data_IF_699367979793
#
_entry.id   IF_699367979793
#
_cell.length_a   1.000
_cell.length_b   1.000
_cell.length_c   1.000
_cell.angle_alpha   90.00
_cell.angle_beta   90.00
_cell.angle_gamma   90.00
#
_symmetry.space_group_name_H-M   'P 1'
#
loop_
_entity.id
_entity.type
_entity.pdbx_description
1 polymer ?
#
# COMPACT_ATOMS: atom_id res chain seq x y z
N UNK A 1 -52.20 9.79 31.07
CA UNK A 1 -52.00 9.84 29.26
C UNK A 1 -51.55 9.15 28.69
N UNK A 2 -52.25 8.70 27.07
CA UNK A 2 -51.37 7.76 26.64
C UNK A 2 -50.37 8.64 25.78
N UNK A 3 -48.77 7.98 25.90
CA UNK A 3 -47.73 8.32 24.98
C UNK A 3 -48.03 8.12 23.36
N UNK A 4 -47.18 9.20 22.69
CA UNK A 4 -46.79 9.03 20.94
C UNK A 4 -45.96 8.33 20.53
N UNK A 5 -45.06 7.71 21.52
CA UNK A 5 -43.99 6.89 21.22
C UNK A 5 -44.30 5.74 20.09
N UNK A 6 -43.28 4.93 19.79
CA UNK A 6 -43.59 4.18 18.40
C UNK A 6 -43.73 3.13 19.16
N UNK A 7 -44.59 2.13 18.65
CA UNK A 7 -44.73 0.86 19.60
C UNK A 7 -44.35 -0.14 18.61
N UNK A 8 -43.10 -0.98 19.59
CA UNK A 8 -42.46 -2.20 19.43
C UNK A 8 -40.75 -2.10 18.85
N UNK A 9 -40.60 -0.50 18.65
CA UNK A 9 -39.29 0.06 18.62
C UNK A 9 -38.64 0.14 19.70
N UNK A 10 -37.30 0.36 19.59
CA UNK A 10 -36.56 0.84 20.43
C UNK A 10 -36.54 2.13 20.28
N UNK A 11 -36.76 3.41 21.71
CA UNK A 11 -36.63 4.64 21.48
C UNK A 11 -36.10 5.58 23.27
N UNK A 12 -34.99 6.47 22.99
CA UNK A 12 -34.29 7.11 23.39
C UNK A 12 -35.57 8.13 24.58
N UNK A 13 -36.17 7.99 25.13
CA UNK A 13 -37.30 9.05 25.98
C UNK A 13 -36.48 9.36 27.66
N UNK A 14 -36.88 11.05 28.17
CA UNK A 14 -36.98 11.31 28.82
C UNK A 14 -37.98 10.48 29.83
N UNK A 15 -37.32 9.43 30.89
CA UNK A 15 -38.50 9.46 31.79
C UNK A 15 -39.20 10.77 32.94
N UNK A 16 -40.75 10.30 32.32
CA UNK A 16 -41.48 11.44 33.32
C UNK A 16 -41.49 12.02 34.51
N UNK A 17 -40.39 10.60 35.56
CA UNK A 17 -40.86 10.60 36.84
C UNK A 17 -39.33 11.89 37.51
N UNK A 18 -38.15 11.52 36.48
CA UNK A 18 -37.00 11.38 37.11
C UNK A 18 -35.86 12.54 35.39
N UNK A 19 -36.68 12.68 34.50
CA UNK A 19 -36.24 13.35 33.46
C UNK A 19 -34.57 12.60 32.46
N UNK A 20 -34.36 11.38 33.38
CA UNK A 20 -33.08 10.46 32.32
C UNK A 20 -33.62 10.19 31.43
N UNK A 21 -32.92 10.44 30.11
CA UNK A 21 -32.99 9.71 29.23
C UNK A 21 -32.80 8.27 29.10
N UNK A 22 -33.71 7.80 28.89
CA UNK A 22 -33.54 5.95 28.98
C UNK A 22 -33.95 5.49 27.78
N UNK A 23 -33.56 4.38 27.51
CA UNK A 23 -33.96 3.46 26.33
C UNK A 23 -35.51 2.52 26.72
N UNK A 24 -36.46 2.92 25.92
CA UNK A 24 -37.79 2.30 26.29
C UNK A 24 -38.37 1.46 24.62
N UNK A 25 -38.79 0.38 25.29
CA UNK A 25 -39.58 -0.12 24.17
C UNK A 25 -40.93 -0.72 24.48
N UNK A 26 -41.98 0.15 23.69
CA UNK A 26 -43.14 -0.11 24.19
C UNK A 26 -44.55 -1.12 23.73
N UNK A 27 -44.86 -1.98 24.33
CA UNK A 27 -45.78 -2.91 23.69
C UNK A 27 -47.22 -2.25 23.65
N UNK A 28 -47.91 -1.34 24.06
CA UNK A 28 -48.79 -0.53 24.20
C UNK A 28 -49.07 0.94 24.32
N UNK A 29 -49.59 2.00 23.82
CA UNK A 29 -49.86 3.77 24.25
C UNK A 29 -50.13 3.81 25.46
N UNK A 30 -50.66 2.76 25.89
CA UNK A 30 -50.82 2.60 27.42
C UNK A 30 -49.74 2.78 28.73
N UNK A 31 -48.66 2.22 27.76
CA UNK A 31 -47.38 1.61 28.98
C UNK A 31 -46.78 3.64 29.82
N UNK A 32 -46.26 3.07 30.95
CA UNK A 32 -45.68 4.12 31.02
C UNK A 32 -44.64 4.50 31.14
N UNK A 33 -44.16 5.78 30.85
CA UNK A 33 -42.81 6.32 30.41
C UNK A 33 -42.23 6.52 31.69
N UNK A 34 -41.62 5.66 32.43
CA UNK A 34 -41.23 5.88 33.94
C UNK A 34 -39.96 4.47 33.58
N UNK A 35 -38.66 5.11 34.22
CA UNK A 35 -37.73 4.11 34.05
C UNK A 35 -37.99 2.75 34.52
N UNK A 36 -37.21 1.81 35.08
CA UNK A 36 -37.04 0.70 35.94
C UNK A 36 -36.85 1.24 37.14
N UNK A 37 -35.95 1.82 37.34
CA UNK A 37 -35.59 2.47 38.43
C UNK A 37 -36.52 3.04 39.25
N UNK A 38 -37.52 3.77 38.75
CA UNK A 38 -38.47 4.76 38.98
C UNK A 38 -39.76 4.18 39.32
N UNK A 39 -39.66 2.93 38.80
CA UNK A 39 -41.23 1.75 38.74
C UNK A 39 -41.19 1.54 39.68
N UNK A 40 -40.22 1.06 40.60
CA UNK A 40 -40.11 0.36 42.55
C UNK A 40 -40.83 1.49 43.21
N UNK A 41 -40.89 2.81 42.69
CA UNK A 41 -41.26 3.92 44.19
C UNK A 41 -42.28 4.42 43.24
N UNK A 42 -43.65 3.58 42.54
CA UNK A 42 -44.73 4.54 42.58
C UNK A 42 -45.52 4.01 43.66
N UNK A 43 -45.75 5.29 44.60
CA UNK A 43 -46.66 5.44 45.55
C UNK A 43 -46.52 6.80 46.83
N UNK A 44 -47.86 7.46 47.35
CA UNK A 44 -47.36 8.75 47.72
C UNK A 44 -46.72 8.84 48.70
N UNK A 45 -46.51 7.20 49.73
CA UNK A 45 -45.79 7.12 51.30
C UNK A 45 -44.17 6.71 50.63
N UNK A 46 -43.59 6.96 49.22
CA UNK A 46 -42.35 6.80 48.46
C UNK A 46 -41.67 8.07 48.24
N UNK A 47 -42.32 9.15 48.08
CA UNK A 47 -41.80 10.05 47.42
C UNK A 47 -40.45 10.75 48.00
N UNK A 48 -40.20 10.40 49.45
CA UNK A 48 -38.47 10.96 50.11
C UNK A 48 -37.72 10.25 49.62
N UNK A 49 -37.97 8.51 49.97
CA UNK A 49 -36.96 8.02 49.46
C UNK A 49 -36.44 8.08 48.05
N UNK A 50 -37.14 8.09 46.64
CA UNK A 50 -37.37 7.98 45.33
C UNK A 50 -36.00 9.56 45.14
N UNK A 51 -36.51 10.60 46.07
CA UNK A 51 -35.73 11.56 46.12
C UNK A 51 -34.39 11.70 46.38
N UNK A 52 -34.02 10.69 47.40
CA UNK A 52 -33.07 10.17 48.17
C UNK A 52 -32.16 9.36 47.21
N UNK A 53 -32.61 8.57 46.64
CA UNK A 53 -32.09 7.53 45.57
C UNK A 53 -31.73 8.76 44.30
N UNK A 54 -32.56 9.43 43.72
CA UNK A 54 -32.37 10.14 42.60
C UNK A 54 -31.04 10.95 42.51
N UNK A 55 -30.90 11.90 44.09
CA UNK A 55 -29.63 12.63 44.56
C UNK A 55 -28.70 11.62 44.56
N UNK A 56 -28.44 10.68 45.31
CA UNK A 56 -27.53 9.58 44.99
C UNK A 56 -26.71 9.29 43.78
N UNK A 57 -28.33 8.70 42.85
CA UNK A 57 -28.10 8.59 41.82
C UNK A 57 -27.00 9.51 40.70
N UNK A 58 -27.53 10.74 41.01
CA UNK A 58 -27.03 12.14 40.07
C UNK A 58 -25.71 12.39 40.97
N UNK A 59 -25.36 12.41 41.76
CA UNK A 59 -24.20 12.58 42.59
C UNK A 59 -23.33 11.40 42.14
N UNK A 60 -23.77 10.17 42.22
CA UNK A 60 -22.83 9.24 41.67
C UNK A 60 -22.28 9.62 39.95
N UNK A 61 -23.59 9.94 38.74
CA UNK A 61 -22.90 10.46 38.05
C UNK A 61 -21.98 11.49 37.47
N UNK A 62 -22.36 12.47 38.03
CA UNK A 62 -21.52 13.85 38.05
C UNK A 62 -19.77 13.38 38.72
N UNK A 63 -20.06 12.56 39.71
CA UNK A 63 -18.42 12.66 40.03
C UNK A 63 -17.73 11.21 39.31
N UNK A 64 -18.56 10.61 38.48
CA UNK A 64 -18.04 9.61 37.60
C UNK A 64 -17.48 10.85 36.20
N UNK A 65 -18.09 11.63 35.59
CA UNK A 65 -18.10 12.46 34.70
C UNK A 65 -17.21 13.43 35.15
N UNK A 66 -16.85 14.16 36.43
CA UNK A 66 -15.77 14.80 36.73
C UNK A 66 -14.55 13.84 37.00
N UNK A 67 -14.63 12.86 37.24
CA UNK A 67 -13.26 11.46 36.95
C UNK A 67 -12.79 11.48 35.60
N UNK A 68 -13.78 11.16 34.36
CA UNK A 68 -13.49 11.04 33.24
C UNK A 68 -13.13 12.04 32.69
N UNK A 69 -13.34 13.66 33.34
CA UNK A 69 -12.88 14.65 32.32
C UNK A 69 -11.72 14.88 32.89
N UNK A 70 -11.11 14.67 34.37
CA UNK A 70 -9.80 14.60 34.77
C UNK A 70 -8.79 14.15 34.25
N UNK A 71 -9.74 12.55 33.83
CA UNK A 71 -8.93 11.88 33.20
C UNK A 71 -8.37 12.33 31.84
N UNK A 72 -9.53 12.51 30.88
CA UNK A 72 -9.21 13.31 29.92
C UNK A 72 -8.29 14.62 29.43
N UNK A 73 -8.16 15.02 30.72
CA UNK A 73 -7.76 16.36 30.92
C UNK A 73 -6.09 15.93 30.64
N UNK A 74 -6.09 15.49 31.65
CA UNK A 74 -4.19 14.36 31.56
C UNK A 74 -3.73 13.86 30.83
N UNK A 75 -4.45 13.04 29.80
CA UNK A 75 -4.13 12.05 28.48
C UNK A 75 -4.25 13.41 27.82
N UNK A 76 -4.66 14.20 27.62
CA UNK A 76 -5.16 15.52 26.11
C UNK A 76 -3.85 16.45 26.83
N UNK A 77 -3.44 16.44 28.09
CA UNK A 77 -2.12 17.58 28.01
C UNK A 77 -0.77 16.27 28.06
N UNK A 78 -0.37 15.26 28.14
CA UNK A 78 0.23 14.20 28.25
C UNK A 78 0.69 14.34 26.65
N UNK A 79 -0.36 14.32 25.68
CA UNK A 79 -0.76 14.06 23.90
C UNK A 79 0.07 15.52 23.49
N UNK A 80 -0.42 16.39 23.76
CA UNK A 80 -0.23 17.71 23.49
C UNK A 80 1.53 17.98 23.88
N UNK A 81 1.88 17.40 25.06
CA UNK A 81 3.91 17.82 25.33
C UNK A 81 4.28 16.63 24.19
N UNK A 82 4.16 15.41 23.79
CA UNK A 82 4.82 14.56 23.00
C UNK A 82 4.88 15.20 21.20
N UNK A 83 3.30 15.88 21.30
CA UNK A 83 2.94 16.26 20.02
C UNK A 83 4.64 17.61 20.03
N UNK A 84 4.56 18.35 20.98
CA UNK A 84 5.20 19.18 20.89
C UNK A 84 6.67 18.93 20.79
N UNK A 85 7.22 18.00 21.98
CA UNK A 85 8.44 17.46 21.58
C UNK A 85 9.12 17.05 20.35
N UNK A 86 7.84 16.05 19.15
CA UNK A 86 7.68 15.43 18.09
C UNK A 86 8.27 16.72 16.80
N UNK A 87 7.22 18.01 17.00
CA UNK A 87 7.63 19.26 16.44
C UNK A 87 8.92 19.80 16.22
N UNK A 88 9.09 20.11 17.44
CA UNK A 88 10.49 20.63 18.04
C UNK A 88 11.33 19.81 17.19
N UNK A 89 11.55 18.31 17.32
CA UNK A 89 12.18 17.52 17.39
C UNK A 89 12.56 17.62 15.52
N UNK A 90 11.44 17.62 14.64
CA UNK A 90 11.40 17.82 13.07
C UNK A 90 11.76 18.96 12.68
N UNK A 91 11.32 19.98 13.55
CA UNK A 91 11.62 21.36 13.21
C UNK A 91 13.75 21.32 13.29
N UNK A 92 13.61 20.75 13.80
CA UNK A 92 15.25 21.00 14.59
C UNK A 92 16.08 20.12 12.63
N UNK A 93 15.41 19.31 12.80
CA UNK A 93 16.37 18.28 11.62
C UNK A 93 15.79 18.64 10.20
N UNK A 94 14.98 19.56 9.95
CA UNK A 94 14.49 20.56 8.71
C UNK A 94 15.54 21.58 8.99
N UNK A 95 15.96 22.16 10.15
CA UNK A 95 17.00 23.30 9.62
C UNK A 95 18.07 23.01 9.62
N UNK A 96 18.36 21.75 10.03
CA UNK A 96 19.81 21.12 10.23
C UNK A 96 19.47 20.73 8.03
N UNK A 97 18.91 19.96 8.07
CA UNK A 97 18.54 19.42 6.55
C UNK A 97 18.75 20.96 5.55
N UNK A 98 17.85 22.10 5.49
CA UNK A 98 18.30 23.13 5.16
C UNK A 98 19.66 24.02 4.94
N UNK A 99 20.03 24.06 6.08
CA UNK A 99 21.05 24.48 6.38
C UNK A 99 22.38 23.98 5.12
N UNK A 100 22.64 22.56 5.46
CA UNK A 100 23.48 21.73 4.58
C UNK A 100 22.71 21.46 3.50
N UNK A 101 21.51 21.76 2.99
CA UNK A 101 21.47 22.13 1.63
C UNK A 101 22.09 23.15 0.70
N UNK A 102 22.27 24.53 1.66
CA UNK A 102 22.28 26.15 1.33
C UNK A 102 23.93 25.71 1.32
N UNK A 103 24.60 24.98 2.61
CA UNK A 103 26.07 24.61 2.85
C UNK A 103 26.54 23.50 2.23
N UNK A 104 26.94 23.32 1.55
CA UNK A 104 27.31 21.64 0.79
C UNK A 104 28.34 21.85 1.37
N UNK A 105 29.55 22.90 1.93
CA UNK A 105 30.73 22.38 2.65
C UNK A 105 30.83 21.87 4.12
N UNK A 106 29.40 21.75 4.93
CA UNK A 106 29.39 21.13 6.08
C UNK A 106 28.84 20.01 5.42
N UNK A 107 29.43 18.71 6.79
CA UNK A 107 29.26 17.79 6.73
C UNK A 107 27.78 17.28 6.51
N UNK A 108 26.62 17.89 6.99
CA UNK A 108 25.54 17.41 6.55
C UNK A 108 25.22 17.58 4.84
N UNK A 109 25.85 18.75 4.72
CA UNK A 109 25.71 18.91 3.35
C UNK A 109 26.14 17.80 2.24
N UNK A 110 27.80 17.58 2.70
CA UNK A 110 28.61 17.10 2.14
C UNK A 110 27.74 15.70 1.64
N UNK A 111 26.81 14.49 3.17
CA UNK A 111 26.81 13.50 2.81
C UNK A 111 25.61 13.68 2.20
N UNK A 112 24.32 15.33 2.11
CA UNK A 112 23.11 14.91 1.75
C UNK A 112 23.80 14.72 -0.21
N UNK A 113 24.64 15.49 -0.93
CA UNK A 113 25.12 15.75 -1.94
C UNK A 113 25.44 14.10 -2.30
N UNK A 114 26.27 13.25 -1.44
CA UNK A 114 26.70 12.15 -1.82
C UNK A 114 25.43 11.21 -2.03
N UNK A 115 24.55 11.76 -1.27
CA UNK A 115 23.47 10.86 -1.31
C UNK A 115 22.69 10.72 -2.68
N UNK A 116 22.19 12.49 -3.11
CA UNK A 116 22.00 12.55 -3.68
C UNK A 116 22.52 12.22 -5.44
N UNK A 117 23.78 12.33 -5.44
CA UNK A 117 24.41 11.55 -6.34
C UNK A 117 24.29 10.02 -7.10
N UNK A 118 24.13 9.30 -5.35
CA UNK A 118 24.13 7.90 -5.85
C UNK A 118 22.88 8.08 -5.88
N UNK A 119 21.81 8.53 -5.39
CA UNK A 119 20.42 8.19 -6.00
C UNK A 119 20.31 8.54 -7.36
N UNK A 120 21.02 9.39 -7.88
CA UNK A 120 20.54 9.71 -9.32
C UNK A 120 21.90 8.67 -10.15
N UNK A 121 22.73 8.02 -10.04
CA UNK A 121 23.34 6.86 -10.41
C UNK A 121 22.30 5.45 -10.21
N UNK A 122 22.22 5.60 -9.34
CA UNK A 122 21.10 4.59 -9.26
C UNK A 122 19.54 4.44 -10.21
N UNK A 123 19.21 5.75 -10.23
CA UNK A 123 18.03 6.07 -10.98
C UNK A 123 18.32 5.99 -12.51
N UNK A 124 19.59 6.44 -12.98
CA UNK A 124 20.08 6.36 -14.49
C UNK A 124 20.29 4.52 -14.69
N UNK A 125 20.65 3.61 -13.54
CA UNK A 125 21.17 2.35 -13.72
C UNK A 125 20.01 1.59 -14.18
N UNK A 126 18.92 1.83 -13.49
CA UNK A 126 17.15 1.51 -13.33
C UNK A 126 16.92 1.46 -14.75
N UNK A 127 16.83 3.10 -15.46
CA UNK A 127 16.17 3.42 -16.65
C UNK A 127 17.05 2.44 -17.28
N UNK A 128 18.33 2.29 -17.28
CA UNK A 128 19.64 1.67 -18.26
C UNK A 128 19.18 -0.13 -18.41
N UNK A 129 18.72 -0.62 -17.14
CA UNK A 129 18.69 -1.50 -16.80
C UNK A 129 17.04 -1.99 -18.08
N UNK A 130 16.19 -1.11 -17.65
CA UNK A 130 14.89 -1.04 -18.16
C UNK A 130 14.55 -0.91 -19.64
N UNK A 131 15.46 0.11 -20.20
CA UNK A 131 15.67 0.08 -21.78
C UNK A 131 16.36 -1.20 -22.18
N UNK A 132 17.42 -1.83 -21.47
CA UNK A 132 18.18 -2.99 -21.63
C UNK A 132 17.56 -4.26 -21.56
N UNK A 133 16.07 -4.63 -21.09
CA UNK A 133 15.62 -5.28 -21.23
C UNK A 133 14.56 -5.14 -22.14
N UNK A 134 13.82 -4.20 -22.50
CA UNK A 134 12.68 -3.55 -23.81
C UNK A 134 13.41 -4.02 -24.71
N UNK A 135 14.99 -3.70 -25.20
CA UNK A 135 15.97 -4.07 -26.43
C UNK A 135 15.63 -5.80 -26.69
N UNK A 136 16.14 -6.34 -25.38
CA UNK A 136 16.09 -7.38 -25.46
C UNK A 136 14.93 -8.04 -25.62
N UNK A 137 13.98 -8.29 -25.33
CA UNK A 137 12.46 -8.41 -25.73
C UNK A 137 12.14 -8.00 -27.07
N UNK A 138 12.41 -7.09 -27.49
CA UNK A 138 12.29 -7.04 -29.36
C UNK A 138 13.36 -7.63 -30.12
N UNK A 139 14.66 -7.92 -29.76
CA UNK A 139 15.67 -9.02 -30.01
C UNK A 139 15.43 -10.37 -30.12
N UNK A 140 14.58 -10.80 -28.95
CA UNK A 140 13.87 -11.95 -28.80
C UNK A 140 12.72 -12.31 -30.09
N UNK A 141 11.83 -11.19 -30.17
CA UNK A 141 10.69 -11.07 -31.16
C UNK A 141 11.25 -11.28 -32.76
N UNK A 142 11.89 -10.86 -32.94
CA UNK A 142 13.06 -10.68 -34.26
C UNK A 142 13.64 -12.16 -34.48
N UNK A 143 14.18 -12.41 -33.19
CA UNK A 143 15.09 -13.82 -33.51
C UNK A 143 13.90 -15.12 -33.84
N UNK A 144 12.93 -14.70 -33.00
CA UNK A 144 11.76 -15.46 -33.25
C UNK A 144 11.39 -15.53 -34.98
N UNK A 145 10.71 -14.44 -35.17
CA UNK A 145 10.96 -14.28 -36.77
C UNK A 145 11.62 -14.85 -38.08
N UNK A 146 13.24 -14.74 -37.44
CA UNK A 146 14.02 -15.39 -38.31
C UNK A 146 14.10 -16.39 -38.58
N UNK A 147 13.75 -17.02 -37.18
CA UNK A 147 13.97 -18.78 -37.39
C UNK A 147 12.78 -19.62 -37.94
N UNK A 148 11.54 -18.80 -38.42
CA UNK A 148 10.60 -19.29 -39.61
C UNK A 148 10.87 -18.46 -40.54
N UNK A 149 11.84 -16.98 -40.36
CA UNK A 149 11.13 -15.89 -42.05
C UNK A 149 12.77 -15.75 -42.35
N UNK A 150 13.36 -16.46 -42.74
CA UNK A 150 15.21 -16.98 -43.10
C UNK A 150 15.32 -16.99 -44.45
N UNK A 151 16.51 -16.96 -45.06
CA UNK A 151 16.82 -17.39 -46.70
C UNK A 151 17.11 -19.51 -46.53
N UNK A 152 15.81 -19.72 -47.83
CA UNK A 152 16.25 -21.20 -47.21
C UNK A 152 17.30 -22.07 -48.29
N UNK A 153 17.90 -22.57 -47.12
CA UNK A 153 19.29 -23.17 -47.82
C UNK A 153 19.33 -23.83 -49.04
N UNK A 154 18.26 -24.54 -49.29
CA UNK A 154 17.58 -25.23 -50.39
C UNK A 154 17.45 -24.60 -51.68
N UNK A 155 16.90 -23.32 -51.69
CA UNK A 155 16.04 -22.38 -52.29
C UNK A 155 16.61 -21.43 -52.50
N UNK A 156 18.18 -21.21 -53.62
CA UNK A 156 18.55 -19.43 -53.49
C UNK A 156 17.38 -18.60 -53.66
N UNK A 157 17.65 -17.69 -53.06
CA UNK A 157 16.82 -16.36 -53.41
C UNK A 157 14.91 -16.94 -53.19
N UNK A 158 14.94 -17.61 -52.08
CA UNK A 158 13.29 -17.51 -51.74
C UNK A 158 13.32 -17.77 -49.82
N UNK A 159 12.81 -17.19 -49.21
CA UNK A 159 12.24 -17.65 -48.32
C UNK A 159 11.68 -18.74 -47.73
N UNK A 160 11.74 -19.61 -46.61
CA UNK A 160 11.81 -20.48 -45.93
C UNK A 160 9.82 -20.74 -46.30
N UNK A 161 9.20 -19.70 -46.09
CA UNK A 161 7.77 -19.66 -46.09
C UNK A 161 6.83 -19.56 -47.55
N UNK A 162 8.21 -19.81 -48.48
CA UNK A 162 8.14 -20.42 -50.05
C UNK A 162 7.97 -19.13 -50.97
N UNK A 163 7.98 -17.82 -50.23
CA UNK A 163 8.11 -16.34 -51.19
C UNK A 163 9.12 -16.32 -51.87
N UNK A 164 9.49 -15.09 -52.72
CA UNK A 164 11.06 -15.04 -53.55
C UNK A 164 11.50 -13.91 -52.05
N UNK A 165 12.37 -14.13 -51.45
CA UNK A 165 13.16 -12.64 -50.83
C UNK A 165 12.69 -11.18 -50.65
N UNK A 166 12.81 -10.90 -51.63
CA UNK A 166 11.99 -9.52 -52.18
C UNK A 166 10.79 -8.94 -52.23
N UNK A 167 9.65 -9.86 -51.66
CA UNK A 167 8.20 -10.25 -51.90
C UNK A 167 7.87 -10.70 -50.40
N UNK A 168 8.91 -11.44 -49.73
CA UNK A 168 8.62 -11.74 -48.37
C UNK A 168 8.90 -10.26 -47.25
N UNK A 169 7.69 -9.79 -46.78
CA UNK A 169 7.72 -8.31 -45.93
C UNK A 169 8.17 -8.54 -44.60
N UNK A 170 8.02 -10.23 -44.00
CA UNK A 170 8.91 -10.46 -42.76
C UNK A 170 10.34 -10.33 -42.94
N UNK A 171 11.14 -11.04 -44.20
CA UNK A 171 12.59 -10.81 -44.43
C UNK A 171 13.34 -10.07 -44.94
N UNK A 172 12.26 -9.29 -45.29
CA UNK A 172 12.63 -7.70 -45.86
C UNK A 172 12.67 -6.59 -44.26
N UNK A 173 12.04 -7.11 -43.43
CA UNK A 173 12.09 -6.55 -42.43
C UNK A 173 13.71 -6.78 -41.45
N UNK A 174 13.29 -8.13 -41.71
CA UNK A 174 14.56 -8.98 -41.25
C UNK A 174 15.97 -8.41 -41.51
N UNK A 175 16.22 -7.91 -42.86
CA UNK A 175 16.98 -7.49 -43.35
C UNK A 175 18.18 -6.68 -43.13
N UNK A 176 16.69 -5.64 -42.32
CA UNK A 176 17.12 -4.07 -42.02
C UNK A 176 17.84 -3.81 -40.91
N UNK A 177 17.94 -5.25 -39.87
CA UNK A 177 18.48 -5.51 -38.60
C UNK A 177 19.31 -6.89 -38.23
N UNK A 178 19.22 -7.37 -39.73
CA UNK A 178 20.21 -8.85 -39.49
C UNK A 178 21.71 -8.41 -38.84
N UNK A 179 22.06 -7.31 -38.99
CA UNK A 179 23.65 -7.10 -38.23
C UNK A 179 23.47 -7.06 -37.02
N UNK A 180 22.43 -6.03 -36.12
CA UNK A 180 22.24 -5.86 -34.98
C UNK A 180 21.93 -6.86 -33.89
N UNK A 181 21.13 -7.81 -35.17
CA UNK A 181 20.90 -8.89 -34.01
C UNK A 181 21.76 -10.22 -33.75
N UNK A 182 22.50 -10.50 -35.17
CA UNK A 182 23.87 -11.01 -35.31
C UNK A 182 24.67 -10.52 -33.90
N UNK A 183 24.74 -9.39 -33.93
CA UNK A 183 25.78 -8.80 -32.20
C UNK A 183 25.03 -8.64 -31.17
N UNK A 184 23.67 -8.73 -31.07
CA UNK A 184 23.27 -8.95 -29.69
C UNK A 184 23.56 -10.56 -29.46
N UNK A 185 23.13 -11.39 -30.04
CA UNK A 185 23.04 -13.10 -30.30
C UNK A 185 24.59 -13.01 -30.07
N UNK A 186 25.28 -12.78 -30.41
CA UNK A 186 26.82 -12.79 -29.80
C UNK A 186 26.98 -12.34 -28.80
N UNK A 187 26.84 -10.92 -28.58
CA UNK A 187 27.25 -10.25 -27.04
C UNK A 187 26.10 -11.43 -25.63
N UNK A 188 25.13 -11.80 -25.96
CA UNK A 188 24.61 -12.48 -25.02
C UNK A 188 24.60 -13.90 -25.02
N UNK A 189 25.62 -14.30 -26.03
CA UNK A 189 26.10 -15.71 -25.85
C UNK A 189 27.49 -15.71 -25.01
N UNK A 190 28.15 -14.45 -25.17
CA UNK A 190 29.15 -14.78 -24.47
C UNK A 190 28.81 -14.32 -22.62
N UNK A 191 27.95 -13.60 -22.44
CA UNK A 191 27.04 -13.44 -21.37
C UNK A 191 26.92 -14.86 -20.77
N UNK A 192 26.19 -15.91 -21.61
CA UNK A 192 25.97 -16.69 -21.18
C UNK A 192 27.32 -17.85 -20.77
N UNK A 193 27.82 -17.78 -21.86
CA UNK A 193 29.32 -18.34 -21.62
C UNK A 193 29.95 -18.12 -20.49
N UNK A 194 29.75 -16.51 -19.70
CA UNK A 194 30.32 -16.08 -18.71
C UNK A 194 29.69 -16.32 -17.16
N UNK A 195 28.43 -17.28 -17.26
CA UNK A 195 27.06 -17.49 -16.65
C UNK A 195 26.64 -16.14 -15.87
N UNK A 196 26.59 -15.09 -16.69
CA UNK A 196 26.38 -13.92 -16.29
C UNK A 196 24.37 -13.84 -16.94
N UNK A 197 23.84 -12.71 -16.35
CA UNK A 197 22.24 -12.95 -16.98
C UNK A 197 22.66 -12.37 -18.27
N UNK A 198 21.56 -12.98 -19.11
CA UNK A 198 21.85 -13.17 -20.71
C UNK A 198 20.14 -12.87 -21.38
N UNK A 199 20.12 -12.15 -22.45
CA UNK A 199 18.87 -12.00 -22.86
C UNK A 199 18.04 -12.82 -24.08
N UNK A 200 18.85 -13.98 -24.31
CA UNK A 200 18.63 -15.52 -25.07
C UNK A 200 17.09 -15.53 -24.61
N UNK A 201 16.60 -16.15 -25.83
CA UNK A 201 14.85 -17.57 -25.38
C UNK A 201 15.42 -18.42 -24.81
N UNK A 202 14.82 -19.56 -23.66
CA UNK A 202 15.11 -20.58 -23.36
C UNK A 202 15.58 -21.66 -24.31
N UNK A 203 14.42 -21.34 -25.51
CA UNK A 203 14.42 -22.00 -26.60
C UNK A 203 15.46 -22.00 -27.80
N UNK A 204 16.70 -21.04 -27.56
CA UNK A 204 17.87 -21.11 -28.47
C UNK A 204 19.02 -22.61 -27.90
N UNK A 205 19.09 -22.43 -28.63
CA UNK A 205 19.80 -23.69 -29.02
C UNK A 205 20.84 -23.84 -27.85
N UNK A 206 21.95 -22.91 -27.69
CA UNK A 206 22.85 -22.79 -27.04
C UNK A 206 22.31 -22.74 -25.36
N UNK A 207 21.42 -22.21 -25.13
CA UNK A 207 20.70 -21.96 -23.88
C UNK A 207 19.95 -23.60 -23.42
N UNK A 208 19.09 -24.49 -24.22
CA UNK A 208 18.82 -25.49 -24.31
C UNK A 208 19.96 -26.62 -23.71
N UNK A 209 20.93 -26.98 -24.87
CA UNK A 209 22.47 -27.07 -24.74
C UNK A 209 22.80 -26.86 -23.25
N UNK A 210 22.58 -25.38 -22.29
CA UNK A 210 23.35 -25.40 -21.14
C UNK A 210 22.60 -25.83 -19.97
N UNK A 211 21.64 -26.70 -20.38
CA UNK A 211 20.91 -27.12 -18.68
C UNK A 211 21.97 -27.55 -17.67
N UNK A 212 21.21 -27.65 -16.38
CA UNK A 212 22.03 -27.04 -15.26
C UNK A 212 23.00 -28.53 -14.70
N UNK A 213 24.27 -28.11 -14.93
CA UNK A 213 25.17 -28.70 -14.60
C UNK A 213 25.59 -27.48 -13.16
N UNK A 214 24.85 -28.11 -12.28
CA UNK A 214 24.91 -27.23 -10.99
C UNK A 214 23.87 -27.51 -9.54
N UNK A 215 23.54 -27.93 -9.49
CA UNK A 215 22.51 -28.51 -8.52
C UNK A 215 23.07 -29.56 -7.03
N UNK A 216 23.93 -28.90 -6.37
CA UNK A 216 25.05 -29.76 -5.79
C UNK A 216 24.89 -29.14 -4.48
N UNK A 217 24.26 -29.69 -3.48
CA UNK A 217 24.79 -29.98 -2.08
C UNK A 217 25.19 -28.94 -0.82
N UNK A 218 24.18 -28.19 -0.16
CA UNK A 218 24.62 -27.87 1.13
C UNK A 218 23.56 -27.66 1.59
N UNK A 219 23.01 -28.04 2.83
CA UNK A 219 23.67 -28.89 4.04
C UNK A 219 23.21 -28.20 5.71
N UNK A 220 22.80 -28.92 6.11
CA UNK A 220 21.98 -28.50 7.54
C UNK A 220 22.65 -27.61 8.13
#
# INVERSE_FOLDING_TARGET
MPHQHPLHADVDVPCLCCGSVQRFRFASASDQVVCGHCRSHLGPERAEQRDREHIALWCGILEAHDSDARDAAAEASAAAGEAAELVARLTAERDQLRAGAIDTASEVGAALQDQLRDDRVRRAERATQLTAKRVDTAMVALWRLQAFHHPDPKKPGSCVCGRTLPTCGESRVLEAVRQEMRDWERRNLELLRAGKRHGLPPEHPEVGAAGPAGGGAGGR
#
